data_IF_741649010018
#
_entry.id   IF_741649010018
#
_cell.length_a   1.000
_cell.length_b   1.000
_cell.length_c   1.000
_cell.angle_alpha   90.00
_cell.angle_beta   90.00
_cell.angle_gamma   90.00
#
_symmetry.space_group_name_H-M   'P 1'
#
loop_
_entity.id
_entity.type
_entity.pdbx_description
1 polymer ?
#
# COMPACT_ATOMS: atom_id res chain seq x y z
N UNK A 1 -64.68 10.98 22.67
CA UNK A 1 -64.52 12.26 23.66
C UNK A 1 -63.38 12.58 22.63
N UNK A 2 -63.24 13.43 22.05
CA UNK A 2 -62.56 13.90 20.67
C UNK A 2 -61.49 14.79 22.12
N UNK A 3 -59.94 14.27 21.56
CA UNK A 3 -58.89 14.73 22.28
C UNK A 3 -58.92 16.33 21.63
N UNK A 4 -58.61 17.31 22.67
CA UNK A 4 -58.73 18.46 22.55
C UNK A 4 -57.12 18.68 21.37
N UNK A 5 -57.52 19.89 20.42
CA UNK A 5 -56.03 20.38 19.52
C UNK A 5 -54.92 20.23 20.17
N UNK A 6 -55.20 20.13 21.44
CA UNK A 6 -53.51 19.97 22.34
C UNK A 6 -53.16 19.24 22.33
N UNK A 7 -53.58 17.96 22.60
CA UNK A 7 -53.08 16.79 22.23
C UNK A 7 -52.28 16.27 20.68
N UNK A 8 -53.44 16.32 20.03
CA UNK A 8 -52.77 16.54 18.39
C UNK A 8 -51.43 17.13 18.01
N UNK A 9 -51.47 18.60 18.89
CA UNK A 9 -49.95 19.24 18.96
C UNK A 9 -48.60 18.54 19.59
N UNK A 10 -49.21 18.08 20.73
CA UNK A 10 -48.68 17.81 21.56
C UNK A 10 -47.94 16.23 20.89
N UNK A 11 -48.46 14.98 20.44
CA UNK A 11 -48.33 14.15 20.33
C UNK A 11 -47.47 14.23 18.55
N UNK A 12 -47.52 15.87 18.12
CA UNK A 12 -46.77 15.71 16.66
C UNK A 12 -45.59 16.23 16.96
N UNK A 13 -45.42 17.35 18.40
CA UNK A 13 -44.17 17.48 18.99
C UNK A 13 -43.29 16.52 19.35
N UNK A 14 -44.06 15.31 19.91
CA UNK A 14 -43.08 14.19 20.24
C UNK A 14 -43.30 13.22 18.97
N UNK A 15 -43.68 13.16 18.38
CA UNK A 15 -43.20 12.13 16.95
C UNK A 15 -41.49 13.10 16.64
N UNK A 16 -41.70 14.53 16.48
CA UNK A 16 -40.69 15.18 15.61
C UNK A 16 -39.46 15.05 16.98
N UNK A 17 -39.89 15.21 18.16
CA UNK A 17 -38.56 14.76 19.00
C UNK A 17 -38.29 13.20 18.97
N UNK A 18 -38.90 11.88 18.46
CA UNK A 18 -38.22 10.90 17.81
C UNK A 18 -37.65 10.57 16.64
N UNK A 19 -37.58 11.43 15.93
CA UNK A 19 -36.74 11.59 14.54
C UNK A 19 -35.89 12.55 15.15
N UNK A 20 -35.63 12.91 15.69
CA UNK A 20 -34.39 14.04 16.16
C UNK A 20 -33.36 12.82 17.46
N UNK A 21 -34.19 12.25 17.72
CA UNK A 21 -33.76 11.26 18.87
C UNK A 21 -33.15 10.09 17.86
N UNK A 22 -33.95 9.92 16.85
CA UNK A 22 -33.11 8.80 15.99
C UNK A 22 -31.97 9.09 15.08
N UNK A 23 -32.33 10.35 14.61
CA UNK A 23 -31.26 11.32 14.19
C UNK A 23 -29.90 11.44 15.03
N UNK A 24 -29.90 11.36 16.36
CA UNK A 24 -28.84 11.79 17.44
C UNK A 24 -28.40 10.29 17.34
N UNK A 25 -28.70 8.99 17.35
CA UNK A 25 -28.41 7.87 17.31
C UNK A 25 -27.92 7.32 16.21
N UNK A 26 -28.21 7.79 15.13
CA UNK A 26 -27.87 7.42 13.47
C UNK A 26 -26.42 8.40 13.75
N UNK A 27 -26.94 9.37 14.04
CA UNK A 27 -25.24 10.56 13.92
C UNK A 27 -24.21 10.17 14.63
N UNK A 28 -24.53 9.42 15.68
CA UNK A 28 -23.82 8.91 16.90
C UNK A 28 -22.54 7.57 16.53
N UNK A 29 -23.24 6.66 15.78
CA UNK A 29 -23.00 5.10 14.83
C UNK A 29 -22.07 5.84 14.09
N UNK A 30 -22.61 6.43 12.99
CA UNK A 30 -21.76 6.43 11.96
C UNK A 30 -20.61 7.36 11.83
N UNK A 31 -20.35 8.82 13.13
CA UNK A 31 -19.29 9.40 13.23
C UNK A 31 -18.38 8.44 14.28
N UNK A 32 -18.82 7.80 15.18
CA UNK A 32 -17.70 7.00 15.72
C UNK A 32 -17.20 5.82 14.76
N UNK A 33 -17.81 5.13 13.89
CA UNK A 33 -17.23 4.21 12.77
C UNK A 33 -16.39 5.01 12.17
N UNK A 34 -16.45 6.28 11.66
CA UNK A 34 -16.04 7.01 10.63
C UNK A 34 -14.63 7.45 11.29
N UNK A 35 -14.44 8.08 12.49
CA UNK A 35 -13.63 8.72 13.12
C UNK A 35 -11.82 7.98 13.25
N UNK A 36 -10.41 8.75 12.77
CA UNK A 36 -9.40 7.73 13.18
C UNK A 36 -9.45 7.83 14.89
N UNK A 37 -9.23 6.76 14.92
CA UNK A 37 -8.64 6.80 16.83
C UNK A 37 -7.22 7.23 16.57
N UNK A 38 -6.00 7.48 16.06
CA UNK A 38 -5.39 8.09 15.85
C UNK A 38 -5.57 9.57 16.00
N UNK A 39 -6.64 10.41 15.05
CA UNK A 39 -6.45 11.23 15.22
C UNK A 39 -7.82 11.69 16.68
N UNK A 40 -8.35 10.65 16.97
CA UNK A 40 -8.39 11.02 18.56
C UNK A 40 -7.29 11.63 19.86
N UNK A 41 -6.81 10.47 19.61
CA UNK A 41 -5.54 10.72 20.62
C UNK A 41 -4.74 11.68 19.63
N UNK A 42 -4.61 12.31 19.16
CA UNK A 42 -3.97 13.84 18.82
C UNK A 42 -4.92 14.60 19.81
N UNK A 43 -6.28 14.95 19.17
CA UNK A 43 -7.11 15.63 19.93
C UNK A 43 -7.21 15.50 21.36
N UNK A 44 -7.26 14.48 22.06
CA UNK A 44 -7.04 14.33 23.26
C UNK A 44 -5.41 14.67 23.95
N UNK A 45 -4.44 14.67 23.19
CA UNK A 45 -3.46 15.31 23.42
C UNK A 45 -3.38 16.63 23.81
N UNK A 46 -3.98 17.23 23.08
CA UNK A 46 -4.64 18.88 22.53
C UNK A 46 -5.39 19.27 23.24
N UNK A 47 -5.61 18.21 24.46
CA UNK A 47 -6.73 18.60 25.73
C UNK A 47 -7.87 18.96 24.92
N UNK A 48 -8.16 18.98 23.27
CA UNK A 48 -10.09 19.25 23.02
C UNK A 48 -11.10 18.94 24.08
N UNK A 49 -12.07 19.52 24.19
CA UNK A 49 -12.77 18.78 24.98
C UNK A 49 -13.77 17.87 24.36
N UNK A 50 -14.07 16.46 25.16
CA UNK A 50 -14.60 15.42 24.74
C UNK A 50 -13.96 14.31 24.00
N UNK A 51 -12.38 15.00 23.81
CA UNK A 51 -11.92 14.19 23.24
C UNK A 51 -11.36 12.79 23.56
N UNK A 52 -11.22 13.05 24.84
CA UNK A 52 -10.81 11.80 25.88
C UNK A 52 -12.18 10.64 25.77
N UNK A 53 -13.06 11.08 25.64
CA UNK A 53 -14.37 10.61 25.63
C UNK A 53 -14.62 9.39 24.68
N UNK A 54 -14.72 10.24 23.75
CA UNK A 54 -14.58 9.84 21.93
C UNK A 54 -13.76 8.81 22.36
N UNK A 55 -12.35 9.08 22.40
CA UNK A 55 -11.34 8.10 21.98
C UNK A 55 -11.94 6.61 22.78
N UNK A 56 -12.06 6.94 24.30
CA UNK A 56 -12.34 6.19 25.42
C UNK A 56 -13.93 4.75 24.77
N UNK A 57 -14.59 5.60 23.89
CA UNK A 57 -15.68 5.09 22.91
C UNK A 57 -15.17 4.41 22.15
N UNK A 58 -14.43 5.02 21.00
CA UNK A 58 -13.88 4.04 19.95
C UNK A 58 -12.76 2.99 20.95
N UNK A 59 -11.96 3.00 21.78
CA UNK A 59 -11.52 1.60 22.03
C UNK A 59 -12.61 0.54 22.65
N UNK A 60 -13.92 1.10 22.71
CA UNK A 60 -14.97 0.22 23.29
C UNK A 60 -16.06 0.36 22.09
N UNK A 61 -15.82 0.06 20.85
CA UNK A 61 -16.91 0.62 19.75
C UNK A 61 -17.94 -0.47 20.07
N UNK A 62 -18.07 -1.93 20.03
CA UNK A 62 -18.97 -2.90 20.11
C UNK A 62 -20.15 -2.31 21.13
N UNK A 63 -19.95 -2.02 22.31
CA UNK A 63 -20.87 -1.39 23.06
C UNK A 63 -21.27 -0.10 22.89
N UNK A 64 -20.40 0.59 22.31
CA UNK A 64 -21.14 1.88 21.76
C UNK A 64 -22.32 1.73 20.73
N UNK A 65 -22.01 0.81 19.85
CA UNK A 65 -22.58 0.40 18.58
C UNK A 65 -24.02 -0.34 19.20
N UNK A 66 -24.05 -1.25 20.16
CA UNK A 66 -24.94 -1.88 20.55
C UNK A 66 -26.17 -0.71 21.29
N UNK A 67 -25.38 0.36 21.84
CA UNK A 67 -26.11 1.51 22.73
C UNK A 67 -27.16 2.32 21.95
N UNK A 68 -26.11 2.58 20.17
CA UNK A 68 -26.75 3.31 19.41
C UNK A 68 -27.84 2.76 18.35
N UNK A 69 -27.15 1.26 18.66
CA UNK A 69 -28.58 0.73 17.67
C UNK A 69 -29.72 0.15 18.79
N UNK A 70 -29.33 0.17 20.05
CA UNK A 70 -31.21 0.16 21.06
C UNK A 70 -31.36 1.63 21.24
N UNK A 71 -30.61 2.45 20.41
CA UNK A 71 -31.34 4.21 20.88
C UNK A 71 -31.94 4.02 19.11
N UNK A 72 -31.42 3.71 17.95
CA UNK A 72 -32.38 3.91 16.72
C UNK A 72 -33.41 3.16 16.96
N UNK A 73 -33.26 1.67 17.50
CA UNK A 73 -34.90 0.92 17.64
C UNK A 73 -35.76 1.43 18.29
N UNK A 74 -35.15 1.59 19.76
CA UNK A 74 -36.42 2.86 20.86
C UNK A 74 -36.98 4.28 19.85
N UNK A 75 -36.27 4.78 19.59
CA UNK A 75 -36.53 5.41 18.92
C UNK A 75 -37.65 5.46 17.65
N UNK A 76 -37.23 4.64 16.64
CA UNK A 76 -38.05 4.09 15.67
C UNK A 76 -39.41 3.36 16.01
N UNK A 77 -39.28 2.86 16.77
CA UNK A 77 -40.41 1.82 17.46
C UNK A 77 -41.84 2.67 18.04
N UNK A 78 -40.79 3.80 19.09
CA UNK A 78 -41.74 5.01 19.56
C UNK A 78 -42.55 6.25 18.50
N UNK A 79 -41.65 6.15 17.30
CA UNK A 79 -41.65 7.05 16.24
C UNK A 79 -43.06 6.41 15.81
N UNK A 80 -42.70 5.20 15.35
CA UNK A 80 -44.21 4.41 14.65
C UNK A 80 -45.44 4.46 15.46
N UNK A 81 -45.04 3.90 16.63
CA UNK A 81 -46.71 4.03 17.47
C UNK A 81 -46.95 5.40 17.86
N UNK A 82 -46.39 6.59 18.26
CA UNK A 82 -46.96 7.52 18.60
C UNK A 82 -46.88 8.71 17.27
N UNK A 83 -46.00 8.55 16.36
CA UNK A 83 -46.43 9.64 14.91
C UNK A 83 -47.36 9.36 13.77
N UNK A 84 -47.97 8.30 13.72
CA UNK A 84 -48.59 7.93 12.85
C UNK A 84 -50.53 8.18 13.24
N UNK A 85 -50.71 7.80 14.68
CA UNK A 85 -51.94 8.42 15.47
C UNK A 85 -51.57 10.38 14.90
N UNK A 86 -50.43 10.46 15.28
CA UNK A 86 -50.71 11.97 15.62
C UNK A 86 -50.76 12.90 13.93
N UNK A 87 -50.79 12.02 13.19
CA UNK A 87 -50.49 13.21 11.76
C UNK A 87 -51.60 12.22 11.36
N UNK A 88 -51.84 10.89 11.22
CA UNK A 88 -53.51 10.65 10.34
C UNK A 88 -54.95 11.15 11.33
N UNK A 89 -54.48 11.93 12.35
CA UNK A 89 -55.66 12.69 13.07
C UNK A 89 -56.10 13.84 12.53
N UNK A 90 -54.82 14.68 12.19
CA UNK A 90 -54.16 16.05 11.39
C UNK A 90 -54.83 16.21 10.32
N UNK A 91 -54.97 14.74 9.16
CA UNK A 91 -55.40 14.57 8.29
C UNK A 91 -56.52 14.24 8.14
N UNK A 92 -57.30 13.37 9.24
CA UNK A 92 -58.66 13.30 8.91
C UNK A 92 -59.46 14.06 8.91
N UNK A 93 -59.71 15.41 9.98
CA UNK A 93 -60.48 16.67 10.18
C UNK A 93 -61.07 17.44 8.80
N UNK A 94 -59.33 17.88 7.54
CA UNK A 94 -59.82 18.01 6.38
C UNK A 94 -60.50 16.99 6.00
N UNK A 95 -60.08 15.85 5.58
CA UNK A 95 -60.73 14.85 4.71
C UNK A 95 -62.20 14.21 4.92
N UNK A 96 -62.49 15.09 6.03
CA UNK A 96 -64.09 14.54 6.72
C UNK A 96 -64.97 15.88 6.10
N UNK A 97 -64.42 17.09 6.27
CA UNK A 97 -64.75 18.48 6.35
C UNK A 97 -65.41 18.88 4.68
N UNK A 98 -64.25 18.62 3.92
CA UNK A 98 -64.16 18.97 2.59
C UNK A 98 -64.54 17.84 1.72
N UNK A 99 -64.85 15.91 2.00
CA UNK A 99 -65.14 15.06 0.56
C UNK A 99 -66.51 14.67 1.08
N UNK A 100 -66.77 14.68 2.12
CA UNK A 100 -67.98 14.03 3.07
C UNK A 100 -68.04 12.48 2.67
N UNK A 101 -66.78 11.93 3.25
CA UNK A 101 -66.20 10.88 2.07
C UNK A 101 -67.26 9.72 3.85
N UNK A 102 -67.17 8.60 3.49
CA UNK A 102 -67.47 7.59 4.81
C UNK A 102 -65.76 7.52 6.00
N UNK A 103 -66.78 6.95 7.04
CA UNK A 103 -65.53 6.81 8.21
C UNK A 103 -64.48 6.22 7.65
N UNK A 104 -64.69 5.14 7.33
CA UNK A 104 -63.67 3.81 6.86
C UNK A 104 -62.48 4.16 6.01
N UNK A 105 -63.67 4.72 4.81
CA UNK A 105 -62.58 5.96 3.63
C UNK A 105 -61.94 6.50 3.86
N UNK A 106 -61.95 7.19 5.04
CA UNK A 106 -61.23 8.58 5.28
C UNK A 106 -60.00 7.87 6.26
N UNK A 107 -60.48 7.14 7.37
CA UNK A 107 -59.37 6.69 8.29
C UNK A 107 -58.41 6.23 7.28
N UNK A 108 -58.48 5.12 6.76
CA UNK A 108 -57.75 4.20 5.40
C UNK A 108 -56.61 5.23 4.93
N UNK A 109 -57.24 6.02 4.10
CA UNK A 109 -56.39 7.63 3.74
C UNK A 109 -55.76 8.21 4.23
N UNK A 110 -56.06 8.47 5.91
CA UNK A 110 -55.72 9.42 6.39
C UNK A 110 -54.13 8.55 7.35
N UNK A 111 -54.51 7.26 7.34
CA UNK A 111 -53.67 6.20 7.40
C UNK A 111 -52.22 5.95 6.63
N UNK A 112 -52.93 5.90 5.29
CA UNK A 112 -51.78 5.81 4.51
C UNK A 112 -50.92 7.44 4.14
N UNK A 113 -51.29 8.03 3.81
CA UNK A 113 -50.94 9.57 3.99
C UNK A 113 -49.95 9.72 5.23
N UNK A 114 -50.06 9.03 6.33
CA UNK A 114 -50.01 9.38 7.38
C UNK A 114 -48.42 8.84 7.70
N UNK A 115 -48.40 7.26 7.30
CA UNK A 115 -47.61 6.60 7.39
C UNK A 115 -46.49 6.69 6.56
N UNK A 116 -46.98 7.45 5.01
CA UNK A 116 -45.98 7.50 4.21
C UNK A 116 -45.21 8.47 4.43
N UNK A 117 -45.65 10.12 4.98
CA UNK A 117 -45.16 10.82 5.27
C UNK A 117 -43.88 10.84 6.74
N UNK A 118 -44.96 9.66 7.71
CA UNK A 118 -43.71 9.74 8.99
C UNK A 118 -42.74 8.68 8.53
N UNK A 119 -42.66 7.91 7.57
CA UNK A 119 -41.72 7.00 6.85
C UNK A 119 -40.64 7.87 6.21
N UNK A 120 -41.38 8.55 5.19
CA UNK A 120 -40.25 9.60 4.73
C UNK A 120 -39.67 10.70 5.69
N UNK A 121 -40.54 10.96 6.63
CA UNK A 121 -39.67 12.04 7.76
C UNK A 121 -38.80 10.98 8.60
N UNK A 122 -38.51 9.58 8.58
CA UNK A 122 -37.88 8.93 9.34
C UNK A 122 -36.61 8.81 8.91
N UNK A 123 -37.11 8.12 7.74
CA UNK A 123 -35.94 7.61 7.18
C UNK A 123 -34.27 8.87 6.18
N UNK A 124 -35.60 10.44 5.93
CA UNK A 124 -34.77 11.44 5.27
C UNK A 124 -33.87 11.97 6.63
N UNK A 125 -34.39 12.30 7.52
CA UNK A 125 -34.33 13.81 8.83
C UNK A 125 -33.74 12.64 9.62
N UNK A 126 -34.04 11.42 10.16
CA UNK A 126 -34.10 10.41 11.05
C UNK A 126 -32.68 9.78 11.00
N UNK A 127 -32.51 9.28 9.24
CA UNK A 127 -31.01 8.54 9.09
C UNK A 127 -30.66 9.35 7.95
N UNK A 128 -30.85 9.46 6.29
CA UNK A 128 -30.03 9.99 5.69
C UNK A 128 -29.33 11.19 5.79
N UNK A 129 -30.24 12.15 6.37
CA UNK A 129 -29.21 13.46 6.66
C UNK A 129 -28.38 13.15 7.74
N UNK A 130 -28.33 12.50 9.03
CA UNK A 130 -27.32 12.67 9.69
C UNK A 130 -26.45 11.91 9.51
N UNK A 131 -26.76 10.84 8.81
CA UNK A 131 -25.66 10.10 8.13
C UNK A 131 -24.32 10.39 7.30
N UNK A 132 -25.07 11.54 6.49
CA UNK A 132 -24.37 12.10 5.62
C UNK A 132 -22.97 13.08 6.22
N UNK A 133 -24.02 13.70 7.17
CA UNK A 133 -23.49 14.74 8.50
C UNK A 133 -22.07 14.21 8.99
N UNK A 134 -22.26 12.84 9.79
CA UNK A 134 -21.46 11.59 10.27
C UNK A 134 -20.15 11.58 9.23
N UNK A 135 -20.37 11.44 8.13
CA UNK A 135 -19.61 11.01 7.47
C UNK A 135 -18.51 12.00 6.63
N UNK A 136 -19.60 13.06 6.47
CA UNK A 136 -18.69 14.47 6.50
C UNK A 136 -17.81 15.70 7.84
N UNK A 137 -18.23 15.17 8.38
CA UNK A 137 -17.88 16.04 9.50
C UNK A 137 -18.17 15.01 11.10
N UNK A 138 -17.13 13.81 10.44
CA UNK A 138 -17.23 13.12 11.64
C UNK A 138 -16.14 13.31 13.15
N UNK A 139 -15.49 14.63 12.79
CA UNK A 139 -14.68 14.76 13.95
C UNK A 139 -15.39 15.63 14.95
N UNK A 140 -16.03 16.81 13.87
CA UNK A 140 -16.99 17.72 14.95
C UNK A 140 -18.38 17.15 15.60
N UNK A 141 -18.76 16.24 14.90
CA UNK A 141 -20.30 15.24 15.30
C UNK A 141 -19.53 14.77 16.58
N UNK A 142 -18.55 13.09 16.61
CA UNK A 142 -18.33 12.76 17.43
C UNK A 142 -17.80 13.69 18.73
N UNK A 143 -17.29 14.34 18.58
CA UNK A 143 -16.86 15.27 20.10
C UNK A 143 -18.63 16.25 20.60
N UNK A 144 -19.23 16.26 19.74
CA UNK A 144 -20.50 16.95 20.36
C UNK A 144 -21.46 16.00 20.85
N UNK A 145 -21.54 14.17 20.10
CA UNK A 145 -22.44 13.21 20.84
C UNK A 145 -21.54 12.39 21.98
N UNK A 146 -20.63 12.75 22.09
CA UNK A 146 -19.43 11.57 23.41
C UNK A 146 -20.11 11.77 24.73
N UNK A 147 -20.50 13.16 25.08
CA UNK A 147 -20.99 13.19 25.99
C UNK A 147 -22.14 12.63 26.59
N UNK A 148 -23.57 13.14 25.68
CA UNK A 148 -24.74 12.66 25.86
C UNK A 148 -24.61 11.16 25.19
N UNK A 149 -23.97 10.63 24.08
CA UNK A 149 -24.06 8.82 24.04
C UNK A 149 -23.73 7.97 25.25
N UNK A 150 -22.22 8.89 26.23
CA UNK A 150 -21.89 8.01 27.12
C UNK A 150 -22.76 7.83 28.13
N UNK A 151 -23.44 9.21 28.12
CA UNK A 151 -24.21 9.28 29.55
C UNK A 151 -25.81 8.19 28.93
N UNK A 152 -26.07 7.98 28.51
CA UNK A 152 -27.28 7.10 27.43
C UNK A 152 -26.30 5.89 27.79
N UNK A 153 -25.35 5.20 27.44
CA UNK A 153 -24.73 4.22 27.58
C UNK A 153 -24.84 3.71 28.80
N UNK A 154 -24.38 4.42 29.99
CA UNK A 154 -24.39 4.05 31.28
C UNK A 154 -25.46 3.82 31.85
N UNK A 155 -26.43 4.57 31.69
CA UNK A 155 -27.80 4.17 31.98
C UNK A 155 -28.34 3.02 31.24
N UNK A 156 -28.15 2.70 30.32
CA UNK A 156 -28.38 1.73 29.80
C UNK A 156 -27.92 0.61 29.68
N UNK A 157 -26.65 0.45 30.14
CA UNK A 157 -25.57 -0.50 30.38
C UNK A 157 -25.61 -1.99 30.98
N UNK A 158 -26.92 -1.93 32.18
CA UNK A 158 -27.91 -3.61 32.16
C UNK A 158 -28.50 -3.81 30.92
N UNK A 159 -28.87 -3.14 30.30
CA UNK A 159 -30.03 -3.65 29.00
C UNK A 159 -29.22 -4.07 28.06
N UNK A 160 -27.96 -3.30 27.61
CA UNK A 160 -27.14 -3.46 26.28
C UNK A 160 -26.26 -5.12 26.89
N UNK A 161 -25.73 -5.43 27.88
CA UNK A 161 -25.30 -6.09 28.46
C UNK A 161 -25.90 -7.60 28.45
N UNK A 162 -27.23 -7.26 28.37
CA UNK A 162 -28.23 -8.49 28.24
C UNK A 162 -28.01 -8.98 26.93
N UNK A 163 -28.37 -7.98 26.26
CA UNK A 163 -28.23 -7.88 24.65
C UNK A 163 -27.09 -8.72 24.29
N UNK A 164 -26.36 -7.85 24.32
CA UNK A 164 -24.82 -8.32 23.94
C UNK A 164 -24.29 -10.15 24.27
N UNK A 165 -25.00 -10.62 25.92
CA UNK A 165 -25.15 -11.69 25.74
C UNK A 165 -25.76 -12.67 24.99
N UNK A 166 -27.00 -12.34 24.98
CA UNK A 166 -28.19 -12.92 23.72
C UNK A 166 -27.54 -13.04 22.26
N UNK A 167 -26.71 -12.22 22.24
CA UNK A 167 -26.47 -12.17 20.63
C UNK A 167 -24.95 -13.33 20.97
N UNK A 168 -24.38 -12.59 21.37
CA UNK A 168 -23.23 -14.22 21.89
C UNK A 168 -23.35 -15.46 21.75
N UNK A 169 -24.83 -15.53 22.20
CA UNK A 169 -25.13 -17.25 22.40
C UNK A 169 -25.58 -17.47 21.41
N UNK A 170 -26.10 -16.30 20.56
CA UNK A 170 -26.75 -17.03 19.06
C UNK A 170 -25.74 -17.13 18.32
N UNK A 171 -24.35 -16.11 18.19
CA UNK A 171 -23.79 -16.45 17.55
C UNK A 171 -22.56 -17.81 17.76
N UNK A 172 -22.34 -18.10 19.13
CA UNK A 172 -22.18 -19.73 19.34
C UNK A 172 -22.92 -21.01 18.65
N UNK A 173 -24.45 -20.46 18.80
CA UNK A 173 -25.42 -21.62 17.77
C UNK A 173 -25.05 -21.93 16.39
N UNK A 174 -24.67 -20.32 15.80
CA UNK A 174 -23.85 -20.24 14.40
C UNK A 174 -22.75 -21.06 13.97
N UNK A 175 -22.01 -21.18 15.24
CA UNK A 175 -20.35 -21.95 15.03
C UNK A 175 -19.63 -20.41 14.56
N UNK A 176 -19.97 -18.89 14.67
CA UNK A 176 -19.18 -18.27 14.53
C UNK A 176 -18.41 -17.63 15.84
N UNK A 177 -16.86 -17.64 15.48
CA UNK A 177 -15.84 -17.51 16.27
C UNK A 177 -15.78 -15.25 16.12
N UNK A 178 -15.53 -14.88 17.43
CA UNK A 178 -15.35 -13.39 17.62
C UNK A 178 -13.73 -13.36 16.95
N UNK A 179 -13.31 -12.59 15.79
CA UNK A 179 -12.45 -12.41 15.51
C UNK A 179 -11.51 -11.92 16.30
N UNK A 180 -9.83 -11.63 16.63
CA UNK A 180 -8.75 -11.54 17.33
C UNK A 180 -8.42 -10.39 16.83
N UNK A 181 -8.00 -9.46 17.84
CA UNK A 181 -7.33 -8.46 17.59
C UNK A 181 -5.57 -8.79 16.33
N UNK A 182 -5.12 -9.73 17.00
CA UNK A 182 -3.89 -10.43 16.57
C UNK A 182 -3.74 -10.64 14.42
N UNK A 183 -5.06 -10.32 13.88
CA UNK A 183 -5.35 -10.38 12.69
C UNK A 183 -4.88 -9.33 11.99
N UNK A 184 -4.08 -8.02 12.49
CA UNK A 184 -4.12 -6.50 12.06
C UNK A 184 -2.59 -6.68 11.38
N UNK A 185 -1.76 -7.90 11.90
CA UNK A 185 -0.68 -7.42 11.40
C UNK A 185 -0.63 -7.94 10.01
N UNK A 186 -0.78 -6.55 9.00
CA UNK A 186 -0.53 -6.83 7.80
C UNK A 186 0.90 -7.91 7.18
N UNK A 187 -0.05 -8.72 6.56
CA UNK A 187 1.07 -9.40 5.04
C UNK A 187 1.79 -8.33 4.48
N UNK A 188 2.95 -8.70 3.95
CA UNK A 188 4.00 -8.23 2.85
C UNK A 188 3.45 -7.88 1.62
N UNK A 189 2.52 -8.21 1.41
CA UNK A 189 2.01 -8.63 0.07
C UNK A 189 0.36 -7.13 0.06
N UNK A 190 -0.14 -7.16 1.65
CA UNK A 190 -0.97 -6.59 1.93
C UNK A 190 -0.41 -5.38 2.20
N UNK A 191 0.89 -4.86 3.00
CA UNK A 191 1.74 -3.42 2.55
C UNK A 191 1.77 -3.25 1.12
N UNK A 192 2.48 -4.41 0.68
CA UNK A 192 3.04 -3.63 -1.35
C UNK A 192 1.41 -3.46 -1.85
N UNK A 193 0.02 -3.72 -1.23
CA UNK A 193 -0.99 -3.36 -1.89
C UNK A 193 -1.43 -1.94 -0.97
N UNK A 194 -1.07 -1.97 0.23
CA UNK A 194 -1.09 -0.73 0.43
C UNK A 194 -0.52 0.64 0.12
N UNK A 195 0.82 0.65 -0.38
CA UNK A 195 1.41 1.12 -0.89
C UNK A 195 1.11 1.62 -2.25
N UNK A 196 0.90 0.56 -3.07
CA UNK A 196 0.50 1.03 -4.61
C UNK A 196 -1.03 1.36 -4.74
N UNK A 197 -2.06 1.44 -3.92
CA UNK A 197 -3.12 2.51 -3.68
C UNK A 197 -2.63 4.12 -3.26
N UNK A 198 -2.02 3.80 -2.44
CA UNK A 198 -1.79 4.95 -2.23
C UNK A 198 -1.01 5.52 -2.85
N UNK A 199 -0.21 5.27 -4.12
CA UNK A 199 0.65 5.58 -5.36
C UNK A 199 -0.76 5.86 -5.87
N UNK A 200 -1.67 5.53 -6.25
CA UNK A 200 -2.89 5.73 -7.47
C UNK A 200 -3.69 6.43 -6.71
N UNK A 201 -3.85 6.73 -5.65
CA UNK A 201 -4.36 7.70 -4.43
C UNK A 201 -3.40 8.92 -4.57
N UNK A 202 -2.73 9.13 -5.24
CA UNK A 202 -1.53 10.70 -5.49
C UNK A 202 -0.58 10.70 -4.15
N UNK A 203 -1.17 10.29 -3.06
CA UNK A 203 -0.35 10.16 -1.71
C UNK A 203 1.04 10.46 -1.75
N UNK A 204 1.82 9.01 -2.32
CA UNK A 204 3.08 8.37 -3.05
C UNK A 204 2.98 8.97 -3.75
N UNK A 205 4.52 9.16 -4.55
CA UNK A 205 5.28 9.19 -5.63
C UNK A 205 5.67 7.49 -6.08
N UNK A 206 5.91 7.16 -6.90
CA UNK A 206 6.77 6.39 -8.09
C UNK A 206 7.74 5.58 -6.92
N UNK A 207 8.67 7.01 -6.79
CA UNK A 207 10.00 6.67 -6.36
C UNK A 207 10.27 6.00 -4.43
N UNK A 208 9.09 6.91 -4.14
CA UNK A 208 8.87 6.80 -2.14
C UNK A 208 7.84 5.57 -2.60
N UNK A 209 7.21 4.62 -3.41
CA UNK A 209 6.53 3.92 -3.12
C UNK A 209 7.81 2.66 -3.64
N UNK A 210 8.44 2.47 -4.75
CA UNK A 210 9.76 1.64 -4.99
C UNK A 210 10.39 1.36 -3.72
N UNK A 211 11.02 2.46 -3.02
CA UNK A 211 11.95 2.57 -1.29
C UNK A 211 10.76 1.34 -0.86
N UNK A 212 9.99 2.08 -0.73
CA UNK A 212 8.83 0.71 0.56
C UNK A 212 8.71 -0.40 0.68
N UNK A 213 8.42 -0.57 -1.28
CA UNK A 213 8.68 -2.24 -1.62
C UNK A 213 9.70 -3.05 -1.52
N UNK A 214 11.19 -2.34 -2.12
CA UNK A 214 12.21 -3.06 -1.69
C UNK A 214 12.63 -3.21 -0.09
N UNK A 215 12.49 -2.16 0.84
CA UNK A 215 12.14 -2.30 2.12
C UNK A 215 11.59 -3.50 2.75
N UNK A 216 10.06 -3.75 2.16
CA UNK A 216 10.15 -5.06 2.69
C UNK A 216 10.50 -6.57 1.74
N UNK A 217 10.94 -6.25 0.74
CA UNK A 217 11.85 -7.47 0.36
C UNK A 217 13.05 -7.07 0.95
N UNK A 218 13.69 -6.58 1.28
CA UNK A 218 15.24 -6.32 1.96
C UNK A 218 15.56 -7.68 3.03
N UNK A 219 14.44 -7.87 3.68
CA UNK A 219 14.86 -9.06 4.66
C UNK A 219 14.89 -10.43 4.05
N UNK A 220 14.43 -10.49 2.93
CA UNK A 220 14.60 -12.05 2.31
C UNK A 220 15.51 -11.96 1.18
N UNK A 221 15.57 -10.87 0.63
CA UNK A 221 17.33 -10.55 -0.01
C UNK A 221 18.55 -10.95 0.37
N UNK A 222 19.08 -11.70 -0.23
CA UNK A 222 20.14 -12.80 0.49
C UNK A 222 21.82 -12.62 -0.38
N UNK A 223 22.70 -12.45 0.20
CA UNK A 223 24.01 -11.61 -0.51
C UNK A 223 24.65 -12.45 -1.75
N UNK A 224 23.77 -14.20 -1.71
CA UNK A 224 24.46 -14.51 -3.35
C UNK A 224 23.75 -13.61 -4.72
N UNK A 225 22.43 -12.95 -4.21
CA UNK A 225 21.44 -11.68 -5.38
C UNK A 225 22.45 -10.52 -6.11
N UNK A 226 23.34 -9.79 -4.76
CA UNK A 226 23.36 -8.81 -4.65
C UNK A 226 24.85 -8.33 -4.60
N UNK A 227 25.74 -9.91 -4.60
CA UNK A 227 26.94 -9.94 -4.58
C UNK A 227 27.83 -9.33 -6.05
N UNK A 228 28.98 -8.90 -6.14
CA UNK A 228 29.43 -9.21 -7.37
C UNK A 228 30.31 -10.48 -7.30
N UNK A 229 30.04 -11.22 -8.19
CA UNK A 229 30.22 -12.70 -8.23
C UNK A 229 31.71 -12.63 -8.78
N UNK A 230 32.28 -13.99 -8.32
CA UNK A 230 34.12 -13.94 -8.39
C UNK A 230 34.31 -13.33 -9.32
N UNK A 231 34.31 -14.05 -10.63
CA UNK A 231 34.32 -13.88 -11.85
C UNK A 231 34.72 -12.12 -12.28
N UNK A 232 34.08 -11.24 -11.59
CA UNK A 232 33.45 -10.25 -12.70
C UNK A 232 34.45 -9.06 -11.32
N UNK A 233 34.77 -9.62 -10.20
CA UNK A 233 35.53 -9.07 -9.60
C UNK A 233 37.01 -8.65 -10.27
N UNK A 234 37.32 -7.65 -10.28
CA UNK A 234 38.97 -7.18 -10.55
C UNK A 234 39.82 -7.00 -9.39
N UNK A 235 41.17 -8.12 -9.01
CA UNK A 235 41.97 -7.71 -7.95
C UNK A 235 42.91 -7.20 -8.67
N UNK A 236 43.85 -6.64 -7.04
CA UNK A 236 45.15 -6.60 -7.21
C UNK A 236 46.12 -7.58 -7.00
N UNK A 237 47.26 -8.32 -7.08
CA UNK A 237 47.64 -9.38 -6.70
C UNK A 237 49.00 -9.15 -6.17
N UNK A 238 49.22 -9.64 -5.31
CA UNK A 238 50.60 -9.93 -4.06
C UNK A 238 52.07 -10.08 -4.75
N UNK A 239 51.65 -10.78 -6.00
CA UNK A 239 52.93 -11.83 -6.65
C UNK A 239 53.23 -10.63 -7.63
N UNK A 240 52.20 -9.84 -8.14
CA UNK A 240 52.69 -8.71 -8.85
C UNK A 240 53.57 -7.63 -8.49
N UNK A 241 54.08 -6.54 -9.17
CA UNK A 241 54.72 -5.86 -8.93
C UNK A 241 54.18 -3.84 -8.44
N UNK A 242 54.25 -3.04 -7.79
CA UNK A 242 53.52 -2.08 -7.04
C UNK A 242 53.08 -1.39 -8.49
N UNK A 243 53.81 -1.58 -9.26
CA UNK A 243 53.72 -1.03 -11.06
C UNK A 243 52.67 -1.34 -12.12
N UNK A 244 52.42 -2.51 -11.70
CA UNK A 244 51.68 -3.20 -12.47
C UNK A 244 50.44 -3.98 -11.43
N UNK A 245 50.24 -3.82 -10.55
CA UNK A 245 48.72 -3.70 -10.01
C UNK A 245 48.52 -1.84 -9.98
N UNK A 246 49.46 -0.66 -10.05
CA UNK A 246 48.43 0.58 -10.23
C UNK A 246 48.16 0.53 -11.69
N UNK A 247 48.85 -0.49 -12.95
CA UNK A 247 47.90 -0.37 -14.26
C UNK A 247 46.92 -1.08 -14.10
N UNK A 248 46.09 -2.25 -13.23
CA UNK A 248 45.40 -2.61 -13.40
C UNK A 248 43.90 -2.02 -13.05
N UNK A 249 44.89 -0.97 -11.71
CA UNK A 249 43.94 0.21 -11.35
C UNK A 249 43.31 1.43 -12.27
N UNK A 250 44.46 1.60 -12.46
CA UNK A 250 44.23 2.58 -13.70
C UNK A 250 43.17 2.59 -14.85
N UNK A 251 43.64 1.30 -15.43
CA UNK A 251 42.66 0.68 -16.42
C UNK A 251 41.20 0.10 -16.15
N UNK A 252 40.97 0.70 -14.80
CA UNK A 252 39.53 0.06 -14.30
C UNK A 252 38.55 1.19 -13.62
N UNK A 253 37.33 1.51 -13.18
CA UNK A 253 36.74 2.39 -12.66
C UNK A 253 36.45 2.15 -11.57
N UNK A 254 37.10 1.20 -10.53
CA UNK A 254 36.58 1.15 -9.11
C UNK A 254 37.20 2.01 -8.24
N UNK A 255 36.78 2.03 -7.13
CA UNK A 255 37.74 2.77 -5.93
C UNK A 255 37.75 1.80 -4.93
N UNK A 256 37.11 0.81 -4.96
CA UNK A 256 38.06 -0.63 -4.04
C UNK A 256 38.38 -1.79 -4.47
N UNK A 257 39.23 -2.38 -4.16
CA UNK A 257 40.02 -3.32 -5.19
C UNK A 257 40.18 -4.56 -4.43
N UNK A 258 39.56 -6.11 -4.05
CA UNK A 258 40.50 -6.90 -3.40
C UNK A 258 41.47 -7.12 -3.83
N UNK A 259 42.60 -7.73 -2.80
CA UNK A 259 43.81 -7.69 -2.42
C UNK A 259 44.28 -9.26 -2.47
N UNK A 260 44.65 -9.71 -3.51
CA UNK A 260 44.51 -11.55 -3.42
C UNK A 260 46.25 -11.77 -3.38
N UNK A 261 46.44 -12.87 -2.61
CA UNK A 261 47.74 -13.90 -3.27
C UNK A 261 47.84 -15.47 -4.12
N UNK A 262 47.85 -14.48 -5.49
CA UNK A 262 48.18 -15.36 -6.75
C UNK A 262 46.78 -15.75 -7.06
N UNK A 263 45.64 -16.16 -6.41
CA UNK A 263 44.24 -16.46 -6.44
C UNK A 263 43.30 -16.20 -5.73
N UNK A 264 41.87 -15.58 -6.84
CA UNK A 264 40.70 -15.51 -6.18
C UNK A 264 40.29 -15.92 -4.85
N UNK A 265 40.90 -17.83 -4.78
CA UNK A 265 40.34 -17.95 -3.23
C UNK A 265 41.50 -17.45 -1.76
N UNK A 266 42.82 -17.05 -2.18
CA UNK A 266 43.07 -16.43 -0.92
C UNK A 266 42.98 -15.10 -0.94
N UNK A 267 42.24 -14.34 -0.44
CA UNK A 267 41.69 -12.79 -0.40
C UNK A 267 42.36 -12.61 0.76
N UNK A 268 43.57 -11.58 0.74
CA UNK A 268 43.95 -10.85 2.00
C UNK A 268 43.09 -10.08 2.83
N UNK A 269 42.28 -9.08 2.05
CA UNK A 269 41.46 -7.55 2.24
C UNK A 269 41.31 -6.69 1.15
N UNK A 270 40.82 -5.51 1.49
CA UNK A 270 40.45 -4.62 0.35
C UNK A 270 41.08 -3.59 0.44
N UNK A 271 41.65 -2.83 -0.57
CA UNK A 271 42.46 -1.72 -1.19
C UNK A 271 41.55 -0.95 -1.39
N UNK A 272 41.59 0.59 -0.95
CA UNK A 272 41.14 1.79 -1.07
C UNK A 272 41.72 2.49 -1.94
N UNK A 273 41.42 3.21 -3.30
CA UNK A 273 42.17 3.96 -4.05
C UNK A 273 42.77 5.44 -3.47
N UNK A 274 42.03 5.75 -2.49
CA UNK A 274 42.30 6.92 -1.58
C UNK A 274 43.60 6.64 -0.43
N UNK A 275 43.59 5.42 -0.19
CA UNK A 275 44.73 4.62 0.23
C UNK A 275 46.04 4.86 -0.27
N UNK A 276 45.67 4.11 -1.76
CA UNK A 276 47.06 4.24 -2.72
C UNK A 276 47.64 5.69 -2.95
N UNK A 277 46.77 6.65 -3.57
CA UNK A 277 47.33 8.27 -3.15
C UNK A 277 48.13 8.82 -2.35
N UNK A 278 47.62 7.80 -0.79
CA UNK A 278 48.64 8.88 0.37
C UNK A 278 49.96 8.00 0.10
N UNK A 279 50.15 6.76 -0.18
CA UNK A 279 51.48 6.58 -0.20
C UNK A 279 51.89 6.85 -1.48
N UNK A 280 51.49 6.97 -2.57
CA UNK A 280 51.97 7.55 -3.98
C UNK A 280 52.49 8.73 -3.46
N UNK A 281 52.04 9.85 -2.45
CA UNK A 281 51.85 10.99 -2.42
C UNK A 281 52.38 11.51 -1.31
N UNK A 282 53.17 10.59 -0.48
CA UNK A 282 54.08 10.21 1.04
C UNK A 282 55.28 10.25 0.51
N UNK A 283 55.93 10.13 1.45
CA UNK A 283 57.48 9.43 1.27
C UNK A 283 57.71 8.01 2.64
N UNK A 284 56.34 7.00 2.36
CA UNK A 284 55.57 5.99 2.44
C UNK A 284 56.85 4.84 1.46
N UNK A 285 56.85 3.92 2.14
CA UNK A 285 57.50 2.45 1.22
C UNK A 285 55.88 2.21 0.43
N UNK A 286 56.63 1.99 -0.92
CA UNK A 286 55.09 1.55 -2.51
C UNK A 286 54.51 -0.02 -1.98
N UNK A 287 54.23 -0.31 -1.07
CA UNK A 287 53.94 -1.81 -0.48
C UNK A 287 52.04 -1.60 0.07
N UNK A 288 51.29 -2.38 -0.79
CA UNK A 288 50.05 -2.55 -0.48
C UNK A 288 49.93 -2.87 0.91
N UNK A 289 50.47 -4.05 1.11
CA UNK A 289 50.36 -5.01 2.48
C UNK A 289 50.07 -3.79 4.05
N UNK A 290 50.69 -2.81 3.97
CA UNK A 290 50.56 -1.38 4.66
C UNK A 290 49.00 -0.51 4.63
N UNK A 291 48.21 -0.97 3.74
CA UNK A 291 47.06 -0.50 3.72
C UNK A 291 45.45 -1.04 3.30
N UNK A 292 45.94 -2.62 3.65
CA UNK A 292 44.80 -3.70 3.73
C UNK A 292 44.08 -3.71 4.45
N UNK A 293 42.84 -3.21 4.17
CA UNK A 293 41.66 -3.37 5.33
C UNK A 293 40.84 -4.51 5.41
N UNK A 294 39.89 -5.16 6.62
CA UNK A 294 39.45 -6.67 6.87
C UNK A 294 38.37 -6.41 5.88
N UNK A 295 37.88 -7.44 5.69
CA UNK A 295 36.62 -8.20 5.42
C UNK A 295 35.22 -8.73 6.14
N UNK A 296 34.42 -8.67 6.35
CA UNK A 296 33.50 -9.94 7.04
C UNK A 296 33.49 -10.78 6.45
N UNK A 297 33.29 -11.54 6.56
CA UNK A 297 33.21 -13.10 5.96
C UNK A 297 32.09 -13.39 6.49
N UNK A 298 30.88 -13.38 5.41
CA UNK A 298 29.53 -14.15 5.15
C UNK A 298 29.38 -15.17 4.42
N UNK A 299 28.15 -16.11 4.52
CA UNK A 299 27.78 -17.20 3.55
C UNK A 299 26.90 -16.85 2.85
N UNK A 300 26.67 -17.04 1.42
CA UNK A 300 25.95 -16.46 0.50
C UNK A 300 24.38 -16.49 0.80
N UNK A 301 23.98 -17.28 1.31
CA UNK A 301 22.82 -17.47 1.84
C UNK A 301 22.49 -16.87 3.04
N UNK A 302 23.59 -15.63 3.66
CA UNK A 302 22.85 -15.01 4.69
C UNK A 302 21.91 -13.58 4.42
N UNK A 303 21.09 -13.15 4.57
CA UNK A 303 20.05 -12.08 4.00
C UNK A 303 20.90 -10.94 4.65
N UNK A 304 20.75 -9.91 3.64
CA UNK A 304 21.84 -8.46 3.22
C UNK A 304 21.80 -7.65 4.70
N UNK A 305 20.17 -7.73 5.00
CA UNK A 305 19.83 -7.06 6.29
C UNK A 305 20.64 -7.45 7.21
N UNK A 306 20.78 -8.83 7.73
CA UNK A 306 22.15 -8.88 8.80
C UNK A 306 23.38 -8.34 8.73
N UNK A 307 24.06 -9.06 7.06
CA UNK A 307 25.21 -8.41 6.78
C UNK A 307 25.33 -6.85 7.36
N UNK A 308 24.71 -5.95 7.15
CA UNK A 308 24.26 -5.12 6.94
C UNK A 308 24.12 -4.35 8.51
N UNK A 309 23.90 -4.87 9.57
CA UNK A 309 24.34 -4.88 11.05
C UNK A 309 25.41 -5.35 11.69
N UNK A 310 26.37 -6.77 10.63
CA UNK A 310 27.31 -6.71 11.21
C UNK A 310 28.48 -5.83 10.48
N UNK A 311 28.20 -5.39 9.46
CA UNK A 311 29.29 -4.37 8.76
C UNK A 311 29.18 -3.33 9.52
N UNK A 312 27.63 -2.38 10.35
CA UNK A 312 27.81 -1.72 10.81
C UNK A 312 28.35 -1.29 12.44
N UNK A 313 28.44 -2.87 13.18
CA UNK A 313 28.45 -3.21 13.63
C UNK A 313 30.27 -3.16 14.50
N UNK A 314 30.72 -3.72 13.03
CA UNK A 314 32.17 -3.49 12.79
C UNK A 314 32.95 -2.12 12.38
N UNK A 315 32.32 -1.47 11.71
CA UNK A 315 32.51 -0.47 11.28
C UNK A 315 33.46 -0.97 10.00
N UNK A 316 32.97 -1.77 9.27
CA UNK A 316 33.39 -2.66 8.18
C UNK A 316 33.06 -2.30 7.16
N UNK A 317 32.94 -1.82 5.76
CA UNK A 317 32.63 -1.54 4.48
C UNK A 317 32.43 -2.48 3.54
N UNK A 318 32.76 -3.71 3.69
CA UNK A 318 33.08 -4.79 2.84
C UNK A 318 32.63 -5.82 3.35
N UNK A 319 32.28 -6.82 2.58
CA UNK A 319 31.92 -8.12 3.07
C UNK A 319 32.60 -9.42 2.08
N UNK A 320 33.73 -10.09 2.20
CA UNK A 320 33.80 -10.79 1.75
C UNK A 320 32.92 -12.35 1.74
N UNK A 321 32.00 -12.92 0.40
CA UNK A 321 30.70 -13.62 0.41
C UNK A 321 31.66 -15.58 0.23
N UNK A 322 31.30 -16.09 1.11
CA UNK A 322 31.86 -17.55 0.98
C UNK A 322 31.11 -18.22 0.78
N UNK A 323 31.13 -19.70 -0.44
CA UNK A 323 30.41 -20.88 -0.88
C UNK A 323 30.68 -21.52 0.46
N UNK A 324 29.66 -22.97 0.37
CA UNK A 324 29.68 -24.09 1.44
C UNK A 324 30.64 -24.17 1.09
N UNK A 325 32.00 -24.77 0.12
CA UNK A 325 33.24 -25.46 0.75
C UNK A 325 34.25 -24.38 1.09
N UNK A 326 33.86 -22.90 1.71
CA UNK A 326 34.68 -21.54 1.98
C UNK A 326 35.77 -21.33 0.81
N UNK A 327 35.45 -21.54 -0.26
CA UNK A 327 35.72 -20.63 -1.54
C UNK A 327 35.03 -19.39 -1.93
N UNK A 328 35.84 -18.59 -2.71
CA UNK A 328 35.18 -16.73 -2.68
C UNK A 328 34.18 -17.03 -3.71
N UNK A 329 33.22 -16.89 -3.17
CA UNK A 329 31.65 -17.13 -3.58
C UNK A 329 31.64 -15.39 -4.87
N UNK A 330 31.85 -14.50 -3.52
CA UNK A 330 31.79 -12.90 -4.37
C UNK A 330 32.42 -12.08 -3.60
N UNK A 331 32.08 -10.67 -3.48
CA UNK A 331 32.31 -9.72 -3.01
C UNK A 331 30.91 -8.49 -2.67
N UNK A 332 31.14 -8.15 -1.40
CA UNK A 332 29.77 -7.31 -1.28
C UNK A 332 29.66 -5.83 -0.26
N UNK A 333 29.79 -4.75 -1.03
CA UNK A 333 29.86 -3.78 -0.18
C UNK A 333 28.55 -3.01 0.44
N UNK A 334 28.90 -1.87 1.79
CA UNK A 334 27.86 -1.49 2.48
C UNK A 334 27.21 -0.51 1.34
N UNK A 335 27.71 0.09 0.01
CA UNK A 335 26.66 0.47 -0.79
C UNK A 335 25.93 -0.09 -2.05
N UNK A 336 26.44 -1.19 -2.07
CA UNK A 336 25.50 -2.49 -2.85
C UNK A 336 24.46 -2.68 -1.91
N UNK A 337 24.41 -2.66 -0.86
CA UNK A 337 22.98 -3.06 0.39
C UNK A 337 22.74 -2.25 0.91
N UNK A 338 22.73 -0.98 0.11
CA UNK A 338 21.94 0.06 0.34
C UNK A 338 21.56 0.26 -0.74
N UNK A 339 21.60 0.36 -2.51
CA UNK A 339 21.13 0.67 -3.46
C UNK A 339 20.20 -0.50 -3.48
N UNK A 340 19.94 -1.92 -2.49
CA UNK A 340 19.25 -2.34 -2.70
C UNK A 340 18.05 -2.02 -2.42
N UNK A 341 17.89 -1.01 -1.03
CA UNK A 341 17.04 -0.44 -0.66
C UNK A 341 16.10 1.05 -1.43
N UNK A 342 17.29 1.71 -2.14
CA UNK A 342 17.25 3.00 -2.51
C UNK A 342 16.39 3.16 -3.86
N UNK A 343 17.02 1.77 -4.47
CA UNK A 343 16.84 1.43 -6.35
C UNK A 343 17.93 2.30 -6.81
N UNK A 344 17.81 2.48 -7.94
CA UNK A 344 18.61 3.24 -9.03
C UNK A 344 18.48 4.39 -8.61
N UNK A 345 19.81 5.05 -8.54
CA UNK A 345 19.56 6.88 -8.59
C UNK A 345 19.41 7.41 -9.59
N UNK A 346 18.24 7.51 -10.51
CA UNK A 346 17.61 7.95 -11.87
C UNK A 346 17.93 9.84 -11.02
N UNK A 347 19.43 10.10 -11.18
CA UNK A 347 19.41 12.02 -11.61
C UNK A 347 18.54 12.28 -12.25
N UNK A 348 17.65 13.07 -11.72
CA UNK A 348 17.25 14.32 -12.24
C UNK A 348 17.24 15.16 -13.92
N UNK A 349 19.09 14.83 -14.08
CA UNK A 349 19.49 15.03 -15.40
C UNK A 349 20.44 14.19 -15.76
N UNK A 350 20.05 12.73 -16.04
CA UNK A 350 20.31 11.94 -17.06
C UNK A 350 18.94 12.22 -18.52
N UNK A 351 19.14 13.03 -18.99
CA UNK A 351 18.62 12.94 -20.37
C UNK A 351 18.86 11.91 -21.13
N UNK A 352 18.40 10.41 -20.77
CA UNK A 352 18.73 9.43 -21.74
C UNK A 352 18.92 8.54 -21.16
N UNK A 353 17.48 7.24 -20.49
CA UNK A 353 17.84 6.01 -20.01
C UNK A 353 18.77 5.50 -21.35
N UNK A 354 19.84 4.71 -20.35
CA UNK A 354 20.70 4.33 -21.16
C UNK A 354 20.01 3.07 -21.87
N UNK A 355 19.50 2.25 -21.23
CA UNK A 355 18.52 1.25 -21.90
C UNK A 355 17.76 0.86 -22.77
N UNK A 356 16.84 2.30 -23.09
CA UNK A 356 16.29 2.45 -24.37
C UNK A 356 16.53 3.67 -25.02
N UNK A 357 16.34 3.32 -26.64
CA UNK A 357 16.36 4.96 -26.91
C UNK A 357 15.29 4.56 -28.17
N UNK A 358 14.20 5.55 -27.97
CA UNK A 358 13.20 5.76 -28.61
C UNK A 358 14.09 6.69 -30.34
N UNK A 359 12.83 6.06 -30.95
CA UNK A 359 13.51 6.48 -32.40
C UNK A 359 12.73 7.04 -33.26
N UNK A 360 11.22 6.86 -33.07
CA UNK A 360 9.71 7.55 -33.09
C UNK A 360 8.65 6.83 -32.23
N UNK A 361 7.87 7.79 -32.43
CA UNK A 361 5.99 6.76 -31.32
C UNK A 361 6.11 5.47 -31.30
N UNK A 362 6.32 4.35 -32.57
CA UNK A 362 6.27 3.25 -32.63
C UNK A 362 7.85 2.08 -32.69
N UNK A 363 8.10 2.86 -32.76
CA UNK A 363 9.44 2.77 -32.91
C UNK A 363 10.89 2.53 -31.51
N UNK A 364 11.61 1.36 -30.94
CA UNK A 364 11.94 1.86 -30.18
C UNK A 364 13.41 1.10 -30.07
N UNK A 365 14.34 1.26 -29.63
CA UNK A 365 15.94 0.32 -29.61
C UNK A 365 15.86 0.05 -28.08
N UNK A 366 15.77 -1.19 -27.50
CA UNK A 366 16.12 -1.74 -26.68
C UNK A 366 17.56 -2.38 -26.18
N UNK A 367 17.90 -2.08 -25.13
CA UNK A 367 18.69 -3.18 -24.33
C UNK A 367 18.29 -4.72 -24.23
N UNK A 368 19.08 -5.70 -24.91
CA UNK A 368 18.47 -7.25 -24.61
C UNK A 368 18.46 -7.37 -23.26
N UNK A 369 18.87 -6.62 -22.10
CA UNK A 369 18.33 -7.04 -20.92
C UNK A 369 17.34 -6.19 -20.33
N UNK A 370 16.60 -5.38 -21.40
CA UNK A 370 15.65 -4.72 -20.95
C UNK A 370 14.35 -5.51 -20.52
N UNK A 371 13.62 -5.17 -18.83
CA UNK A 371 12.93 -5.77 -18.40
C UNK A 371 11.31 -5.70 -19.33
N UNK A 372 10.83 -6.80 -19.97
CA UNK A 372 9.72 -7.66 -20.32
C UNK A 372 8.75 -6.70 -20.06
N UNK A 373 8.14 -6.65 -18.89
CA UNK A 373 6.65 -5.93 -18.64
C UNK A 373 7.19 -4.08 -18.65
N UNK A 374 8.52 -3.77 -18.74
CA UNK A 374 8.73 -2.03 -19.07
C UNK A 374 8.48 -2.34 -20.34
N UNK A 375 8.48 -2.92 -21.33
CA UNK A 375 8.68 -2.64 -22.63
C UNK A 375 7.12 -2.68 -22.94
N UNK A 376 6.60 -3.80 -22.21
CA UNK A 376 4.33 -3.49 -22.16
C UNK A 376 4.07 -2.22 -22.22
N UNK A 377 4.87 -1.53 -20.51
CA UNK A 377 4.22 -0.30 -20.72
C UNK A 377 4.47 0.92 -21.31
N UNK A 378 5.69 0.63 -21.96
CA UNK A 378 6.13 1.89 -23.04
C UNK A 378 5.79 1.94 -24.16
N UNK A 379 5.26 0.56 -24.47
CA UNK A 379 4.83 0.55 -26.26
C UNK A 379 3.33 0.22 -26.32
N UNK A 380 3.00 0.35 -24.66
CA UNK A 380 1.31 0.04 -24.74
C UNK A 380 0.64 -1.34 -25.73
N UNK A 381 1.75 -2.53 -25.18
CA UNK A 381 1.84 -3.55 -26.06
C UNK A 381 1.16 -4.82 -24.85
N UNK A 382 0.72 -5.84 -25.09
CA UNK A 382 0.95 -6.71 -23.82
C UNK A 382 1.25 -8.42 -24.49
N UNK A 383 1.97 -8.88 -24.13
CA UNK A 383 2.59 -10.35 -24.62
C UNK A 383 2.10 -10.84 -23.98
N UNK A 384 2.20 -12.70 -24.49
CA UNK A 384 1.03 -13.42 -24.31
C UNK A 384 1.34 -14.02 -22.34
N UNK A 385 0.19 -14.53 -21.61
CA UNK A 385 0.45 -14.88 -20.35
C UNK A 385 1.30 -15.93 -20.15
N UNK A 386 1.90 -16.87 -21.19
CA UNK A 386 2.43 -18.08 -21.17
C UNK A 386 4.15 -17.59 -21.62
N UNK A 387 4.44 -16.42 -21.46
CA UNK A 387 5.71 -16.02 -21.59
C UNK A 387 6.75 -15.92 -20.48
N UNK A 388 7.84 -17.38 -20.47
CA UNK A 388 8.49 -17.25 -18.82
C UNK A 388 9.78 -16.36 -19.52
N UNK A 389 9.89 -15.45 -20.53
CA UNK A 389 11.25 -14.66 -20.29
C UNK A 389 11.05 -13.68 -19.90
N UNK A 390 11.90 -12.53 -18.85
CA UNK A 390 11.88 -11.71 -17.89
C UNK A 390 12.51 -10.45 -18.73
N UNK A 391 12.95 -10.37 -20.31
CA UNK A 391 14.04 -9.97 -20.81
C UNK A 391 13.46 -10.15 -21.97
N UNK A 392 13.69 -8.45 -23.01
CA UNK A 392 13.07 -8.27 -24.71
C UNK A 392 14.43 -9.22 -25.43
N UNK A 393 15.44 -9.17 -24.41
CA UNK A 393 16.43 -10.27 -25.00
C UNK A 393 16.13 -11.69 -25.40
N UNK A 394 15.42 -11.88 -24.19
CA UNK A 394 15.12 -13.70 -23.76
C UNK A 394 14.23 -13.52 -24.89
N UNK A 395 13.15 -12.34 -24.70
CA UNK A 395 12.02 -13.07 -26.03
C UNK A 395 11.92 -13.48 -27.20
N UNK A 396 12.72 -12.39 -27.44
CA UNK A 396 13.26 -12.24 -29.07
C UNK A 396 14.40 -13.24 -29.43
N UNK A 397 15.22 -13.87 -28.60
CA UNK A 397 15.62 -14.86 -28.48
C UNK A 397 14.96 -16.61 -29.18
N UNK A 398 13.68 -16.64 -27.92
CA UNK A 398 12.89 -17.83 -27.69
C UNK A 398 12.94 -17.88 -29.58
N UNK A 399 11.97 -16.39 -29.63
CA UNK A 399 11.15 -16.51 -30.73
C UNK A 399 11.64 -16.62 -31.94
N UNK A 400 13.07 -16.32 -31.86
CA UNK A 400 14.07 -16.86 -33.47
C UNK A 400 14.24 -18.62 -33.16
N UNK A 401 14.37 -19.09 -32.08
CA UNK A 401 14.52 -20.58 -31.82
C UNK A 401 15.77 -21.43 -32.63
N UNK A 402 16.75 -20.29 -32.77
CA UNK A 402 18.00 -20.88 -32.81
C UNK A 402 19.05 -19.60 -32.46
N UNK A 403 19.97 -19.95 -32.09
CA UNK A 403 21.51 -18.56 -32.08
C UNK A 403 21.18 -17.67 -33.11
N UNK A 404 20.66 -16.42 -32.43
CA UNK A 404 20.30 -14.76 -32.78
C UNK A 404 21.73 -14.43 -33.23
N UNK A 405 21.49 -13.62 -34.87
CA UNK A 405 23.12 -13.04 -35.58
C UNK A 405 21.99 -11.75 -35.61
N UNK A 406 23.04 -10.95 -35.86
CA UNK A 406 23.14 -9.28 -35.99
C UNK A 406 22.21 -9.40 -37.93
N UNK A 407 21.42 -8.57 -37.75
CA UNK A 407 19.81 -8.24 -38.59
C UNK A 407 19.37 -9.31 -38.61
N UNK A 408 18.84 -10.31 -37.82
CA UNK A 408 17.68 -11.36 -37.71
C UNK A 408 16.98 -10.78 -37.82
N UNK A 409 15.48 -10.62 -38.11
CA UNK A 409 14.35 -10.07 -37.95
C UNK A 409 13.09 -11.31 -37.87
N UNK A 410 11.77 -11.07 -36.99
CA UNK A 410 10.83 -12.11 -36.60
C UNK A 410 10.27 -10.96 -36.00
N UNK A 411 8.67 -11.39 -36.16
CA UNK A 411 7.49 -10.82 -35.66
C UNK A 411 6.98 -11.94 -34.40
N UNK A 412 5.71 -11.24 -33.54
CA UNK A 412 4.88 -11.90 -33.17
C UNK A 412 3.32 -11.14 -33.60
N UNK A 413 2.59 -11.52 -32.63
CA UNK A 413 0.96 -10.69 -32.76
C UNK A 413 1.48 -8.98 -32.80
N UNK A 414 1.83 -8.64 -31.76
CA UNK A 414 2.31 -6.88 -31.75
C UNK A 414 3.30 -6.22 -32.27
N UNK A 415 4.15 -6.80 -32.47
CA UNK A 415 5.47 -6.13 -32.72
C UNK A 415 6.45 -6.94 -33.88
N UNK A 416 7.27 -5.93 -34.19
CA UNK A 416 8.44 -6.49 -34.92
C UNK A 416 9.87 -6.75 -34.32
N UNK A 417 10.51 -7.39 -34.57
CA UNK A 417 11.86 -7.35 -33.62
C UNK A 417 13.01 -7.34 -34.37
N UNK A 418 14.43 -6.49 -34.55
CA UNK A 418 15.64 -6.67 -35.35
C UNK A 418 16.61 -6.72 -34.47
N UNK A 419 17.24 -8.00 -34.60
CA UNK A 419 18.47 -7.54 -33.63
C UNK A 419 19.85 -7.27 -33.98
N UNK A 420 19.99 -5.67 -33.55
CA UNK A 420 21.06 -4.75 -33.84
C UNK A 420 22.29 -5.33 -33.56
N UNK A 421 22.59 -6.06 -32.16
CA UNK A 421 23.81 -6.48 -31.56
C UNK A 421 23.91 -7.37 -30.68
N UNK A 422 24.81 -8.49 -30.83
CA UNK A 422 24.99 -9.26 -29.91
C UNK A 422 26.23 -9.16 -29.16
N UNK A 423 26.00 -9.75 -27.97
CA UNK A 423 27.31 -9.87 -26.64
C UNK A 423 27.52 -11.94 -27.00
N UNK A 424 28.77 -12.14 -27.11
CA UNK A 424 28.68 -13.45 -26.89
C UNK A 424 27.43 -14.04 -28.04
N UNK A 425 26.82 -14.91 -26.61
CA UNK A 425 25.40 -15.72 -26.78
C UNK A 425 24.16 -15.30 -26.83
N UNK A 426 24.15 -13.92 -26.12
CA UNK A 426 23.12 -13.29 -26.39
C UNK A 426 22.97 -12.20 -26.66
N UNK A 427 21.69 -11.47 -26.93
CA UNK A 427 20.84 -10.26 -27.76
C UNK A 427 21.62 -9.28 -26.80
N UNK A 428 22.70 -7.95 -27.03
CA UNK A 428 22.24 -6.93 -26.44
C UNK A 428 21.50 -5.57 -26.62
N UNK A 429 21.74 -5.76 -28.24
CA UNK A 429 20.77 -4.51 -28.50
C UNK A 429 19.58 -5.24 -29.17
N UNK A 430 18.70 -4.82 -29.63
CA UNK A 430 16.65 -4.92 -30.05
C UNK A 430 16.24 -4.00 -30.60
N UNK A 431 15.75 -3.73 -31.59
CA UNK A 431 14.97 -2.57 -31.90
C UNK A 431 13.17 -3.39 -32.14
N UNK A 432 12.80 -2.29 -32.10
CA UNK A 432 11.08 -3.14 -31.74
C UNK A 432 10.68 -2.36 -32.21
N UNK A 433 9.79 -2.41 -33.30
CA UNK A 433 8.63 -1.87 -33.94
C UNK A 433 6.95 -2.07 -33.51
N UNK A 434 6.46 -1.56 -33.15
CA UNK A 434 4.78 -1.71 -32.62
C UNK A 434 3.84 -1.74 -34.54
N UNK A 435 3.46 -2.64 -33.83
CA UNK A 435 2.45 -3.38 -35.56
C UNK A 435 1.00 -2.33 -35.03
N UNK A 436 0.72 -1.44 -35.89
CA UNK A 436 0.12 -0.33 -36.26
C UNK A 436 -1.41 -1.03 -37.04
N UNK A 437 -2.55 -1.15 -36.13
CA UNK A 437 -3.97 -1.69 -36.88
C UNK A 437 -4.40 -0.64 -37.79
N UNK A 438 -4.29 -0.46 -39.18
CA UNK A 438 -4.87 0.21 -39.83
C UNK A 438 -6.26 -0.02 -40.08
N UNK A 439 -7.17 0.78 -39.31
CA UNK A 439 -8.34 0.61 -39.62
C UNK A 439 -8.58 0.85 -41.13
N UNK A 440 -9.38 0.02 -41.82
CA UNK A 440 -10.13 -0.21 -42.84
C UNK A 440 -10.92 0.96 -43.09
N UNK A 441 -10.84 1.80 -43.90
CA UNK A 441 -12.03 3.18 -44.15
C UNK A 441 -12.67 2.68 -45.12
N UNK A 442 -13.86 1.53 -44.98
CA UNK A 442 -15.19 1.00 -45.15
C UNK A 442 -15.82 2.36 -45.95
N UNK A 443 -15.12 2.96 -47.47
CA UNK A 443 -16.09 3.65 -48.06
C UNK A 443 -17.43 3.65 -48.31
#
# INVERSE_FOLDING_TARGET
>A
MHPSSADSLFMIALAFFFVFLNAFFVLSEFSIVKVRKSRLEELAKDKVPNAKIALDMSNNLDTYLSATQLGITLSSLALGWIGEPAVARLIEEPLKTYFNLNDILVHTVAFAIAFTLITLMHVVLGELVPKSVAIAKSEKAVLAIARPLHVFWVVFSPLIKTFDFLAGVSLKILGIKPAKDSELAHSEEEIKIIVGESLKGGVLDSFETEIIKNAVDFSDTVAKEIMTPRRDMVCINKQKSYEENIKVIFDSKYTRYPYIDGSKDAILGMIHIRDILQIDLGNKKREFDSIVRKFVIVPENLSISKILVMMNKQQISAALVVDEYGGTAGLLTMEDIMEEILGDFNDEHDDADPHYKKINENIYEFQGRFDLESVEELMGISFADETEELTIGGYVFNLIGRLPLVGDKIEDENCYYEVRKMDGASISSVKVRRKVEEKEDED
#
